data_IF_523539189831
#
_entry.id   IF_523539189831
#
_cell.length_a   1.000
_cell.length_b   1.000
_cell.length_c   1.000
_cell.angle_alpha   90.00
_cell.angle_beta   90.00
_cell.angle_gamma   90.00
#
_symmetry.space_group_name_H-M   'P 1'
#
loop_
_entity.id
_entity.type
_entity.pdbx_description
1 polymer ?
#
# COMPACT_ATOMS: atom_id res chain seq x y z
N UNK A 1 17.06 5.05 1.80
CA UNK A 1 16.43 4.57 2.08
C UNK A 1 15.32 4.47 0.81
N UNK A 2 15.49 4.12 -0.18
CA UNK A 2 14.61 4.64 -1.70
C UNK A 2 13.01 3.78 -1.43
N UNK A 3 11.97 4.18 -1.42
CA UNK A 3 10.82 3.52 -1.48
C UNK A 3 10.47 3.61 -2.36
N UNK A 4 9.61 2.57 -2.83
CA UNK A 4 9.24 2.51 -4.75
C UNK A 4 10.53 2.45 -5.65
N UNK A 5 11.44 1.91 -5.18
CA UNK A 5 12.71 1.66 -6.01
C UNK A 5 12.09 1.60 -7.59
N UNK A 6 11.31 0.43 -8.11
CA UNK A 6 11.06 0.04 -9.23
C UNK A 6 10.71 1.13 -10.24
N UNK A 7 9.19 2.03 -9.15
CA UNK A 7 8.58 2.91 -9.91
C UNK A 7 9.11 4.22 -9.93
N UNK A 8 10.09 4.41 -9.21
CA UNK A 8 11.36 5.79 -8.65
C UNK A 8 12.52 5.60 -10.35
N UNK A 9 13.10 4.22 -10.46
CA UNK A 9 13.93 4.28 -11.26
C UNK A 9 13.16 4.21 -13.01
N UNK A 10 12.16 3.72 -12.67
CA UNK A 10 11.40 3.27 -14.44
C UNK A 10 10.93 4.58 -14.48
N UNK A 11 10.57 5.54 -13.40
CA UNK A 11 9.91 7.06 -13.52
C UNK A 11 11.07 7.98 -14.00
N UNK A 12 12.13 8.04 -13.07
CA UNK A 12 12.77 8.97 -12.76
C UNK A 12 14.03 8.83 -13.12
N UNK A 13 14.90 7.34 -13.41
CA UNK A 13 15.94 7.14 -14.09
C UNK A 13 16.15 6.73 -15.26
N UNK A 14 16.48 8.10 -15.89
CA UNK A 14 17.42 7.35 -17.53
C UNK A 14 18.72 6.82 -17.38
N UNK A 15 18.98 5.90 -17.49
CA UNK A 15 20.45 4.78 -17.71
C UNK A 15 20.31 4.21 -18.97
N UNK A 16 20.24 4.10 -19.90
CA UNK A 16 20.84 2.70 -21.02
C UNK A 16 19.89 1.32 -20.62
N UNK A 17 19.33 1.21 -21.61
CA UNK A 17 18.69 -0.18 -21.94
C UNK A 17 17.54 -0.62 -21.33
N UNK A 18 15.91 -0.47 -21.79
CA UNK A 18 14.93 -1.01 -21.03
C UNK A 18 14.44 0.36 -19.91
N UNK A 19 13.44 0.70 -20.46
CA UNK A 19 12.74 1.91 -19.92
C UNK A 19 13.08 3.58 -19.44
N UNK A 20 12.50 3.86 -21.06
CA UNK A 20 12.74 5.31 -20.59
C UNK A 20 11.72 5.79 -20.32
N UNK A 21 11.94 6.55 -18.87
CA UNK A 21 11.30 7.11 -18.23
C UNK A 21 10.72 8.08 -18.65
N UNK A 22 9.62 9.30 -17.28
CA UNK A 22 9.24 10.64 -17.87
C UNK A 22 9.98 11.52 -18.57
N UNK A 23 11.65 11.34 -18.46
CA UNK A 23 12.63 11.94 -19.28
C UNK A 23 12.58 11.38 -20.44
N UNK A 24 12.47 10.57 -21.08
CA UNK A 24 12.52 9.98 -22.45
C UNK A 24 11.04 10.22 -23.23
N UNK A 25 9.84 10.19 -22.75
CA UNK A 25 8.73 10.79 -22.80
C UNK A 25 8.84 12.14 -23.38
N UNK A 26 9.25 12.81 -22.95
CA UNK A 26 9.47 14.67 -22.85
C UNK A 26 10.98 14.58 -24.24
N UNK A 27 11.78 13.22 -24.20
CA UNK A 27 13.17 13.47 -25.81
C UNK A 27 12.20 12.60 -26.87
N UNK A 28 11.53 11.72 -26.92
CA UNK A 28 11.34 11.00 -27.79
C UNK A 28 10.13 12.31 -28.86
N UNK A 29 10.78 13.14 -29.06
CA UNK A 29 10.12 14.32 -29.98
C UNK A 29 10.61 13.61 -31.04
N UNK A 30 9.98 13.13 -32.42
CA UNK A 30 10.85 12.67 -33.59
C UNK A 30 10.80 13.94 -34.24
N UNK A 31 11.55 14.25 -34.99
CA UNK A 31 12.00 15.98 -35.75
C UNK A 31 10.22 15.55 -36.80
N UNK A 32 9.28 16.36 -35.97
CA UNK A 32 8.18 16.96 -36.67
C UNK A 32 8.79 17.97 -37.83
N UNK A 33 8.24 17.95 -38.99
CA UNK A 33 9.41 18.68 -39.92
C UNK A 33 9.33 20.48 -39.42
N UNK A 34 10.64 20.85 -39.64
CA UNK A 34 11.03 21.87 -39.44
C UNK A 34 10.60 22.94 -40.03
N UNK A 35 9.38 23.66 -39.18
CA UNK A 35 9.25 25.27 -39.44
C UNK A 35 10.24 25.97 -39.21
N UNK A 36 10.88 26.43 -40.49
CA UNK A 36 11.99 27.29 -40.38
C UNK A 36 11.74 28.31 -39.50
N UNK A 37 13.03 28.51 -38.64
CA UNK A 37 13.13 28.95 -37.52
C UNK A 37 14.09 29.98 -37.73
N UNK A 38 14.33 31.12 -37.84
CA UNK A 38 15.31 32.74 -38.17
C UNK A 38 16.58 32.01 -37.61
N UNK A 39 17.78 31.94 -37.71
CA UNK A 39 18.98 31.58 -37.42
C UNK A 39 18.72 32.43 -35.84
N UNK A 40 19.69 32.29 -35.08
CA UNK A 40 20.05 32.67 -33.53
C UNK A 40 20.99 33.34 -33.29
N UNK A 41 20.87 34.99 -33.60
CA UNK A 41 21.93 35.66 -33.23
C UNK A 41 23.09 35.38 -31.93
N UNK A 42 24.31 35.43 -32.34
CA UNK A 42 25.44 35.02 -31.61
C UNK A 42 25.14 35.82 -30.30
N UNK A 43 25.01 34.97 -29.10
CA UNK A 43 25.27 35.62 -27.92
C UNK A 43 26.61 36.67 -27.58
N UNK A 44 26.39 37.65 -26.93
CA UNK A 44 27.02 38.45 -26.48
C UNK A 44 27.50 38.21 -25.16
N UNK A 45 28.65 38.74 -24.92
CA UNK A 45 29.73 38.36 -23.63
C UNK A 45 28.81 38.29 -22.01
N UNK A 46 27.98 39.06 -22.63
CA UNK A 46 26.52 39.09 -21.49
C UNK A 46 26.26 37.79 -21.01
N UNK A 47 25.74 37.39 -22.06
CA UNK A 47 24.65 36.12 -22.05
C UNK A 47 25.77 34.36 -21.87
N UNK A 48 26.78 34.27 -21.42
CA UNK A 48 28.03 34.18 -20.61
C UNK A 48 27.86 34.20 -19.34
N UNK A 49 27.28 35.32 -18.31
CA UNK A 49 27.95 35.37 -17.11
C UNK A 49 26.40 34.82 -16.25
N UNK A 50 25.65 35.38 -16.87
CA UNK A 50 23.71 34.62 -16.24
C UNK A 50 23.81 33.28 -16.83
N UNK A 51 24.24 32.10 -15.96
CA UNK A 51 23.85 30.77 -16.08
C UNK A 51 22.79 30.82 -17.05
N UNK A 52 22.63 29.81 -18.01
CA UNK A 52 21.73 29.59 -19.21
C UNK A 52 21.99 28.02 -18.27
N UNK A 53 20.73 27.95 -17.24
CA UNK A 53 19.81 26.60 -16.84
C UNK A 53 19.42 25.98 -18.41
N UNK A 54 20.14 24.98 -19.05
CA UNK A 54 20.00 24.56 -19.98
C UNK A 54 18.45 24.44 -19.80
N UNK A 55 17.60 24.79 -20.80
CA UNK A 55 16.22 24.85 -21.28
C UNK A 55 15.95 23.62 -21.11
N UNK A 56 14.76 23.08 -19.87
CA UNK A 56 14.57 21.59 -19.84
C UNK A 56 13.70 21.39 -21.36
N UNK A 57 14.19 19.94 -21.89
CA UNK A 57 13.41 19.52 -23.23
C UNK A 57 11.78 19.55 -23.24
N UNK A 58 10.84 20.23 -24.12
CA UNK A 58 9.63 20.19 -23.86
C UNK A 58 8.59 18.85 -24.96
N UNK A 59 8.10 18.21 -24.89
CA UNK A 59 7.10 18.01 -25.92
C UNK A 59 6.13 18.43 -26.04
N UNK A 60 5.01 17.98 -26.95
CA UNK A 60 3.76 18.57 -26.96
C UNK A 60 2.71 17.62 -26.25
N UNK A 61 2.18 17.71 -25.34
CA UNK A 61 0.91 16.58 -25.10
C UNK A 61 -0.01 16.56 -26.17
N UNK A 62 0.02 15.64 -26.70
CA UNK A 62 -0.74 14.76 -28.30
C UNK A 62 -1.21 13.72 -27.55
N UNK A 63 -2.16 13.02 -28.69
CA UNK A 63 -2.65 11.76 -28.00
C UNK A 63 -1.74 10.38 -28.34
N UNK A 64 -0.35 10.62 -29.01
CA UNK A 64 0.62 9.81 -28.51
C UNK A 64 1.58 9.90 -27.56
N UNK A 65 1.47 11.24 -26.58
CA UNK A 65 2.62 11.20 -25.85
C UNK A 65 1.97 10.60 -24.62
N UNK A 66 0.32 11.07 -24.85
CA UNK A 66 -0.96 10.41 -23.71
C UNK A 66 -0.74 8.72 -23.69
N UNK A 67 -0.63 8.55 -24.75
CA UNK A 67 -0.73 7.09 -25.30
C UNK A 67 0.74 6.34 -24.46
N UNK A 68 1.97 7.11 -24.68
CA UNK A 68 3.21 6.54 -23.93
C UNK A 68 3.16 6.60 -22.67
N UNK A 69 2.78 7.85 -21.90
CA UNK A 69 2.20 8.10 -20.50
C UNK A 69 1.66 7.14 -20.34
N UNK A 70 0.12 6.60 -20.20
CA UNK A 70 -0.95 5.55 -20.05
C UNK A 70 0.41 4.32 -20.08
N UNK A 71 1.05 3.65 -20.88
CA UNK A 71 1.84 2.51 -21.20
C UNK A 71 2.28 2.57 -20.24
N UNK A 72 3.53 3.79 -20.07
CA UNK A 72 4.86 4.08 -18.58
C UNK A 72 3.76 3.31 -17.32
N UNK A 73 2.80 3.85 -17.44
CA UNK A 73 2.09 3.56 -15.70
C UNK A 73 1.55 2.22 -15.49
N UNK A 74 1.50 1.80 -16.31
CA UNK A 74 0.75 0.32 -16.23
C UNK A 74 1.97 -0.20 -16.69
N UNK A 75 2.94 -0.15 -16.86
CA UNK A 75 4.28 -1.05 -16.77
C UNK A 75 4.68 -0.89 -15.36
N UNK A 76 4.44 0.35 -14.72
CA UNK A 76 4.78 0.45 -13.37
C UNK A 76 3.78 -0.12 -12.26
N UNK A 77 3.22 -1.02 -12.56
CA UNK A 77 2.35 -1.97 -11.67
C UNK A 77 0.77 -0.89 -11.32
N UNK A 78 0.61 0.01 -11.90
CA UNK A 78 -0.69 0.73 -11.26
C UNK A 78 -1.93 -0.21 -12.17
N UNK A 79 -1.80 -0.70 -12.78
CA UNK A 79 -3.11 -1.49 -13.83
C UNK A 79 -4.01 -0.45 -14.39
N UNK A 80 -4.38 -1.03 -15.54
CA UNK A 80 -4.89 -0.34 -16.63
C UNK A 80 -5.80 0.46 -16.70
N UNK A 81 -6.96 0.02 -16.01
CA UNK A 81 -7.70 1.17 -15.49
C UNK A 81 -7.28 2.84 -14.29
N UNK A 82 -6.90 2.35 -13.58
CA UNK A 82 -6.00 3.62 -12.58
C UNK A 82 -5.46 4.39 -13.84
N UNK A 83 -4.35 3.60 -14.58
CA UNK A 83 -3.33 4.42 -15.35
C UNK A 83 -3.71 5.26 -16.23
N UNK A 84 -4.79 4.88 -17.32
CA UNK A 84 -5.62 5.34 -17.72
C UNK A 84 -6.71 6.85 -17.22
N UNK A 85 -7.46 6.48 -16.11
CA UNK A 85 -7.62 7.80 -15.91
C UNK A 85 -6.65 9.18 -15.61
N UNK A 86 -5.26 8.35 -14.29
CA UNK A 86 -4.46 9.10 -14.13
C UNK A 86 -3.47 9.74 -15.64
N UNK A 87 -3.32 9.39 -16.54
CA UNK A 87 -3.04 9.81 -17.97
C UNK A 87 -4.31 10.58 -18.32
N UNK A 88 -4.80 10.39 -18.23
CA UNK A 88 -6.24 11.29 -18.84
C UNK A 88 -6.47 12.38 -18.18
N UNK A 89 -6.53 12.30 -16.57
CA UNK A 89 -6.79 13.64 -16.08
C UNK A 89 -5.32 15.07 -15.69
N UNK A 90 -3.70 14.03 -16.06
CA UNK A 90 -2.77 15.02 -16.33
C UNK A 90 -3.15 15.67 -18.03
N UNK A 91 -3.51 14.70 -18.39
CA UNK A 91 -3.25 15.49 -19.99
C UNK A 91 -4.68 17.03 -19.91
N UNK A 92 -5.95 16.69 -19.26
CA UNK A 92 -6.88 17.59 -18.87
C UNK A 92 -6.32 19.12 -18.89
N UNK A 93 -6.75 20.25 -20.08
CA UNK A 93 -6.39 20.96 -20.04
C UNK A 93 -4.78 21.75 -20.39
N UNK A 94 -3.89 20.86 -21.01
CA UNK A 94 -2.88 20.39 -21.08
C UNK A 94 -2.54 20.21 -22.65
N UNK A 95 -3.51 19.22 -23.52
CA UNK A 95 -3.20 19.09 -24.70
C UNK A 95 -2.82 19.94 -25.74
N UNK A 96 -2.11 19.72 -26.47
CA UNK A 96 -1.43 21.18 -27.20
C UNK A 96 -0.87 21.82 -26.60
N UNK A 97 -0.30 21.56 -25.78
CA UNK A 97 1.08 22.69 -24.96
C UNK A 97 2.13 21.95 -24.93
N UNK A 98 3.30 22.29 -24.83
CA UNK A 98 4.78 21.83 -24.73
C UNK A 98 5.15 21.62 -23.04
N UNK A 99 5.17 20.68 -22.58
CA UNK A 99 5.12 20.06 -21.75
C UNK A 99 6.86 19.69 -21.06
N UNK A 100 7.11 20.32 -20.41
CA UNK A 100 8.59 20.26 -19.65
C UNK A 100 8.91 18.38 -18.33
N UNK A 101 9.46 17.89 -18.60
CA UNK A 101 9.61 16.56 -17.27
C UNK A 101 9.27 17.14 -16.26
N UNK A 102 9.99 18.11 -15.67
CA UNK A 102 9.47 18.60 -14.00
C UNK A 102 8.30 18.50 -13.90
N UNK A 103 7.49 19.36 -15.22
CA UNK A 103 6.20 19.85 -15.05
C UNK A 103 5.10 18.71 -15.15
N UNK A 104 5.68 17.65 -15.64
CA UNK A 104 4.84 15.95 -15.69
C UNK A 104 5.33 15.55 -14.81
N UNK A 105 6.14 15.53 -13.75
CA UNK A 105 6.62 15.09 -12.37
C UNK A 105 5.76 15.49 -11.47
N UNK A 106 5.68 16.92 -11.23
CA UNK A 106 4.50 17.81 -10.90
C UNK A 106 2.93 17.17 -11.12
N UNK A 107 2.82 16.98 -12.03
CA UNK A 107 1.62 16.83 -12.24
C UNK A 107 1.19 15.24 -12.04
N UNK A 108 1.67 14.43 -12.16
CA UNK A 108 1.41 13.16 -11.29
C UNK A 108 1.89 13.01 -10.20
N UNK A 109 2.52 13.78 -9.61
CA UNK A 109 2.41 13.66 -8.10
C UNK A 109 1.28 14.39 -7.27
N UNK A 110 0.93 15.37 -8.04
CA UNK A 110 -0.38 16.08 -7.39
C UNK A 110 -1.36 14.86 -7.97
N UNK A 111 -1.63 14.36 -8.73
CA UNK A 111 -2.63 13.72 -9.09
C UNK A 111 -2.81 12.42 -8.47
N UNK A 112 -1.62 11.90 -7.98
CA UNK A 112 -1.63 10.66 -7.04
C UNK A 112 -2.03 11.02 -5.52
N UNK A 113 -1.76 12.46 -5.19
CA UNK A 113 -1.81 13.06 -3.68
C UNK A 113 -3.21 13.30 -3.78
N UNK A 114 -3.67 13.32 -4.77
CA UNK A 114 -5.40 13.88 -5.28
C UNK A 114 -6.33 12.25 -4.77
N UNK A 115 -5.64 11.14 -5.69
CA UNK A 115 -6.29 9.94 -5.54
C UNK A 115 -5.89 9.57 -3.90
N UNK A 116 -4.96 9.35 -3.32
CA UNK A 116 -4.53 8.84 -2.13
C UNK A 116 -5.06 9.90 -1.01
N UNK A 117 -5.09 10.61 -0.98
CA UNK A 117 -5.94 11.84 0.08
C UNK A 117 -7.26 11.59 0.58
N UNK A 118 -7.83 11.08 0.03
CA UNK A 118 -9.39 10.88 0.83
C UNK A 118 -9.48 9.34 1.82
N UNK A 119 -8.11 8.60 1.12
CA UNK A 119 -8.01 7.22 1.90
C UNK A 119 -6.85 7.17 3.08
N UNK A 120 -6.13 8.22 2.62
CA UNK A 120 -4.53 7.98 3.49
C UNK A 120 -5.37 8.10 4.61
N UNK A 121 -6.10 7.70 5.49
CA UNK A 121 -6.96 8.14 6.89
C UNK A 121 -6.08 6.84 7.63
N UNK A 122 -5.88 7.10 9.23
CA UNK A 122 -5.25 6.23 10.44
C UNK A 122 -6.72 5.17 10.59
N UNK A 123 -6.19 4.05 10.96
CA UNK A 123 -7.13 3.51 11.65
C UNK A 123 -7.99 4.39 12.94
N UNK A 124 -9.31 4.05 12.65
CA UNK A 124 -9.92 4.70 13.77
C UNK A 124 -9.93 4.02 14.83
N UNK A 125 -10.03 4.78 16.37
CA UNK A 125 -9.66 4.10 17.70
C UNK A 125 -11.14 4.46 17.82
N UNK A 126 -11.43 3.48 18.52
CA UNK A 126 -12.79 4.07 19.37
C UNK A 126 -13.19 3.70 20.96
N UNK A 127 -13.97 4.57 21.33
CA UNK A 127 -14.07 4.45 23.13
C UNK A 127 -14.38 3.25 23.28
N UNK A 128 -14.90 2.20 22.40
CA UNK A 128 -15.21 0.61 22.97
C UNK A 128 -13.92 -0.35 23.70
N UNK A 129 -13.93 -0.85 24.74
CA UNK A 129 -12.82 -1.29 25.22
C UNK A 129 -13.45 -3.12 25.78
N UNK A 130 -12.94 -3.93 25.43
CA UNK A 130 -11.86 -3.82 24.09
C UNK A 130 -12.19 -3.76 22.73
N UNK A 131 -11.40 -2.66 22.02
CA UNK A 131 -11.55 -2.67 20.52
C UNK A 131 -10.92 -3.78 19.95
N UNK A 132 -11.61 -4.49 19.44
CA UNK A 132 -11.18 -5.65 18.97
C UNK A 132 -10.60 -5.50 17.21
N UNK A 133 -9.33 -5.93 16.90
CA UNK A 133 -8.69 -5.27 15.66
C UNK A 133 -8.30 -7.34 14.98
N UNK A 134 -8.85 -7.78 14.05
CA UNK A 134 -8.58 -8.67 13.17
C UNK A 134 -8.01 -8.14 12.22
N UNK A 135 -6.90 -9.01 12.39
CA UNK A 135 -5.66 -8.93 11.26
C UNK A 135 -5.54 -10.20 9.79
N UNK A 136 -5.71 -10.23 8.74
CA UNK A 136 -6.30 -10.96 8.35
C UNK A 136 -5.45 -10.68 6.76
N UNK A 137 -5.02 -11.70 5.84
CA UNK A 137 -4.53 -11.76 4.84
C UNK A 137 -3.39 -12.99 4.37
N UNK A 138 -2.58 -12.65 3.39
CA UNK A 138 -2.27 -14.21 3.14
C UNK A 138 -0.54 -14.84 4.14
N UNK A 139 -0.40 -15.92 3.65
CA UNK A 139 0.55 -16.70 4.48
C UNK A 139 2.16 -15.32 3.80
N UNK A 140 3.28 -15.53 4.50
CA UNK A 140 4.21 -14.46 4.12
C UNK A 140 3.72 -13.28 3.95
N UNK A 141 2.37 -12.43 3.62
CA UNK A 141 2.12 -10.79 3.81
C UNK A 141 2.72 -10.34 5.16
N UNK A 142 3.18 -10.81 6.25
CA UNK A 142 3.94 -10.14 7.19
C UNK A 142 2.64 -9.76 8.39
N UNK A 143 1.87 -10.59 8.23
CA UNK A 143 0.32 -10.64 9.50
C UNK A 143 1.08 -10.60 10.76
N UNK A 144 1.88 -11.66 11.41
CA UNK A 144 2.19 -11.66 12.99
C UNK A 144 3.06 -10.37 13.03
N UNK A 145 4.47 -9.61 12.23
CA UNK A 145 5.00 -8.67 12.13
C UNK A 145 4.52 -7.25 12.53
N UNK A 146 3.70 -7.36 11.75
CA UNK A 146 2.42 -6.04 11.85
C UNK A 146 2.03 -5.99 12.76
N UNK A 147 1.46 -7.26 13.55
CA UNK A 147 0.78 -7.39 15.12
C UNK A 147 1.47 -6.65 16.12
N UNK A 148 2.74 -7.68 16.00
CA UNK A 148 4.25 -7.07 17.05
C UNK A 148 4.50 -5.77 16.77
N UNK A 149 4.43 -4.96 15.67
CA UNK A 149 4.68 -3.80 15.29
C UNK A 149 3.25 -2.60 15.85
N UNK A 150 2.46 -3.25 16.14
CA UNK A 150 1.25 -2.61 15.96
C UNK A 150 0.88 -2.32 17.68
N UNK A 151 1.04 -3.69 18.26
CA UNK A 151 1.29 -3.62 20.01
C UNK A 151 2.35 -2.79 20.58
N UNK A 152 3.64 -2.68 19.70
CA UNK A 152 4.40 -1.75 20.56
C UNK A 152 4.00 -0.60 20.41
N UNK A 153 3.99 -0.59 19.19
CA UNK A 153 3.49 1.26 18.90
C UNK A 153 2.16 1.60 19.87
N UNK A 154 1.07 1.02 19.88
CA UNK A 154 -0.03 1.19 20.93
C UNK A 154 0.05 1.77 22.19
N UNK A 155 1.07 0.17 22.85
CA UNK A 155 1.55 0.31 23.96
C UNK A 155 2.33 1.86 24.17
N UNK A 156 3.79 2.09 23.40
CA UNK A 156 3.96 3.46 23.45
C UNK A 156 3.27 4.82 23.34
N UNK A 157 2.30 4.27 23.00
CA UNK A 157 1.17 5.32 22.90
C UNK A 157 -0.14 5.23 24.35
N UNK A 158 0.21 4.04 25.31
CA UNK A 158 -0.17 4.32 26.71
C UNK A 158 -1.43 3.20 26.77
N UNK A 159 -1.41 2.93 25.48
CA UNK A 159 -2.44 1.46 25.41
C UNK A 159 -2.42 0.28 26.27
N UNK A 160 -3.72 -0.14 26.46
CA UNK A 160 -3.25 -1.47 27.02
C UNK A 160 -3.66 -2.30 25.95
N UNK A 161 -2.83 -3.83 25.61
CA UNK A 161 -2.86 -4.33 24.29
C UNK A 161 -2.88 -5.52 24.72
N UNK A 162 -4.01 -6.87 24.15
CA UNK A 162 -3.81 -7.91 24.27
C UNK A 162 -3.64 -8.65 22.94
N UNK A 163 -2.96 -9.66 22.87
CA UNK A 163 -3.04 -10.58 21.55
C UNK A 163 -3.70 -12.03 21.74
N UNK A 164 -4.35 -12.47 20.57
CA UNK A 164 -4.40 -13.78 20.50
C UNK A 164 -4.13 -14.62 18.95
N UNK A 165 -3.17 -15.40 19.19
CA UNK A 165 -2.72 -16.41 18.62
C UNK A 165 -3.13 -17.04 17.39
N UNK A 166 -4.26 -16.92 16.86
CA UNK A 166 -5.15 -17.34 16.03
C UNK A 166 -4.69 -18.24 14.54
N UNK A 167 -3.23 -18.39 14.32
CA UNK A 167 -2.70 -19.39 13.22
C UNK A 167 -2.29 -20.46 13.65
N UNK A 168 -3.34 -21.05 14.68
CA UNK A 168 -3.16 -22.12 15.43
C UNK A 168 -2.15 -23.16 15.18
N UNK A 169 -2.39 -23.63 13.64
CA UNK A 169 -1.91 -24.48 12.83
C UNK A 169 -0.65 -24.42 12.70
N UNK A 170 0.44 -23.15 13.11
CA UNK A 170 1.31 -23.26 12.21
C UNK A 170 2.14 -22.86 13.92
N UNK A 171 2.74 -23.93 14.35
CA UNK A 171 3.57 -23.87 15.84
C UNK A 171 4.81 -22.68 15.71
N UNK A 172 5.43 -22.38 14.58
CA UNK A 172 6.60 -21.67 14.53
C UNK A 172 5.98 -19.78 14.35
N UNK A 173 4.31 -19.72 13.44
CA UNK A 173 3.96 -18.88 13.72
C UNK A 173 3.75 -18.07 14.58
N UNK A 174 3.11 -18.96 15.76
CA UNK A 174 2.94 -19.08 17.44
C UNK A 174 3.79 -18.33 18.07
N UNK A 175 4.55 -19.18 17.97
CA UNK A 175 6.41 -18.69 18.75
C UNK A 175 7.14 -17.36 18.62
N UNK A 176 6.94 -16.85 17.26
CA UNK A 176 7.51 -16.36 16.84
C UNK A 176 6.34 -14.36 16.84
N UNK A 177 4.95 -14.66 17.40
CA UNK A 177 4.18 -14.11 17.73
C UNK A 177 4.34 -13.70 19.24
N UNK A 178 4.48 -14.95 20.40
CA UNK A 178 4.86 -14.61 21.62
C UNK A 178 6.17 -13.94 21.89
N UNK A 179 7.35 -14.37 20.57
CA UNK A 179 8.49 -13.28 21.41
C UNK A 179 8.22 -11.37 20.47
N UNK A 180 7.24 -11.54 19.51
CA UNK A 180 6.99 -9.88 19.32
C UNK A 180 6.53 -9.41 20.31
N UNK A 181 5.28 -10.53 21.59
CA UNK A 181 4.42 -10.18 22.26
C UNK A 181 5.13 -9.15 23.67
N UNK A 182 6.60 -10.53 23.11
CA UNK A 182 7.45 -10.29 24.96
C UNK A 182 8.25 -9.52 24.85
N UNK A 183 9.05 -9.03 23.22
CA UNK A 183 9.33 -7.36 23.04
C UNK A 183 8.73 -6.43 23.35
N UNK A 184 7.33 -5.88 22.76
CA UNK A 184 6.85 -5.39 22.79
C UNK A 184 5.88 -5.06 24.70
N UNK A 185 6.17 -6.47 25.37
CA UNK A 185 5.77 -6.53 26.81
C UNK A 185 4.13 -6.66 26.54
N UNK A 186 3.63 -7.42 25.63
CA UNK A 186 2.42 -7.70 25.76
C UNK A 186 1.90 -8.82 26.18
N UNK A 187 0.54 -8.95 26.75
CA UNK A 187 0.22 -10.70 26.71
C UNK A 187 -0.20 -11.52 25.63
N UNK A 188 0.28 -12.25 25.33
CA UNK A 188 -0.05 -13.59 24.14
C UNK A 188 -0.78 -14.25 24.24
N UNK A 189 -2.23 -14.35 23.77
CA UNK A 189 -2.69 -15.84 24.56
C UNK A 189 -2.87 -16.91 23.21
N UNK A 190 -2.47 -17.73 23.51
CA UNK A 190 -2.44 -18.73 22.59
C UNK A 190 -3.28 -20.23 23.01
N UNK A 191 -3.11 -21.44 22.05
CA UNK A 191 -4.29 -22.62 22.15
C UNK A 191 -2.95 -23.83 22.02
N UNK A 192 -2.90 -25.13 22.36
CA UNK A 192 -2.34 -25.99 21.48
C UNK A 192 -2.35 -25.56 20.31
N UNK A 193 -1.33 -26.76 19.43
CA UNK A 193 -1.37 -26.69 17.78
C UNK A 193 -2.62 -27.35 17.68
N UNK A 194 -2.80 -26.40 16.67
CA UNK A 194 -4.17 -27.65 15.95
C UNK A 194 -5.59 -26.97 16.54
N UNK A 195 -5.37 -26.16 17.36
CA UNK A 195 -7.00 -26.17 18.35
C UNK A 195 -7.63 -24.90 17.27
N UNK A 196 -8.86 -24.93 17.70
CA UNK A 196 -9.96 -24.22 16.90
C UNK A 196 -9.63 -23.21 17.17
N UNK A 197 -9.15 -21.58 16.57
CA UNK A 197 -8.70 -20.28 16.76
C UNK A 197 -10.11 -19.47 16.71
N UNK A 198 -11.42 -19.75 16.41
CA UNK A 198 -12.53 -19.46 16.70
C UNK A 198 -12.46 -19.46 18.60
N UNK A 199 -12.33 -20.41 18.86
CA UNK A 199 -12.31 -20.94 20.25
C UNK A 199 -11.09 -19.75 20.93
N UNK A 200 -10.32 -19.93 20.75
CA UNK A 200 -8.89 -19.15 20.83
C UNK A 200 -9.03 -17.62 20.99
N UNK A 201 -9.84 -17.34 20.55
CA UNK A 201 -10.74 -15.67 20.10
C UNK A 201 -11.85 -15.35 21.27
N UNK A 202 -12.06 -16.23 21.40
CA UNK A 202 -13.50 -16.25 22.58
C UNK A 202 -13.40 -15.90 23.66
N UNK A 203 -11.88 -16.78 23.89
CA UNK A 203 -11.25 -16.96 25.21
C UNK A 203 -10.50 -15.48 25.45
N UNK A 204 -9.93 -15.02 24.65
CA UNK A 204 -9.09 -13.28 24.69
C UNK A 204 -10.19 -12.52 24.36
N UNK A 205 -11.30 -12.61 23.76
CA UNK A 205 -12.21 -11.32 24.17
C UNK A 205 -12.84 -11.48 25.72
N UNK A 206 -12.58 -12.76 25.90
CA UNK A 206 -13.38 -12.64 27.55
C UNK A 206 -12.27 -11.93 28.51
N UNK A 207 -11.05 -12.36 28.20
CA UNK A 207 -9.74 -12.04 29.10
C UNK A 207 -9.27 -10.33 29.08
N UNK A 208 -9.48 -10.22 27.86
CA UNK A 208 -9.48 -8.05 27.22
C UNK A 208 -10.35 -7.66 28.06
N UNK A 209 -12.02 -8.56 28.41
CA UNK A 209 -12.95 -7.47 28.53
C UNK A 209 -12.47 -7.69 30.14
N UNK A 210 -12.28 -8.80 30.84
CA UNK A 210 -11.76 -8.75 32.16
C UNK A 210 -10.71 -8.35 32.87
N UNK A 211 -9.61 -7.66 32.08
CA UNK A 211 -8.44 -6.70 32.10
C UNK A 211 -8.75 -5.67 31.96
N UNK A 212 -9.99 -5.57 31.60
CA UNK A 212 -9.77 -3.87 30.77
C UNK A 212 -8.94 -3.17 29.92
N UNK A 213 -8.63 -4.06 28.87
CA UNK A 213 -7.68 -3.94 27.90
C UNK A 213 -8.07 -2.89 27.21
N UNK A 214 -7.90 -1.98 26.27
CA UNK A 214 -7.97 -1.29 25.20
C UNK A 214 -7.98 -1.54 23.65
N UNK A 215 -7.22 -2.53 23.60
CA UNK A 215 -7.06 -3.21 21.92
C UNK A 215 -6.94 -4.70 22.40
N UNK A 216 -7.86 -5.77 21.61
CA UNK A 216 -7.37 -7.08 21.48
C UNK A 216 -6.92 -6.82 19.81
N UNK A 217 -6.15 -7.75 19.49
CA UNK A 217 -5.55 -7.77 17.95
C UNK A 217 -5.55 -9.51 17.99
N UNK A 218 -5.98 -9.88 17.03
CA UNK A 218 -6.20 -11.50 17.12
C UNK A 218 -5.71 -11.31 15.30
N UNK A 219 -4.40 -12.33 15.39
CA UNK A 219 -4.01 -13.12 14.06
C UNK A 219 -4.41 -14.08 13.58
N UNK A 220 -4.54 -14.45 12.14
CA UNK A 220 -4.85 -15.31 11.58
C UNK A 220 -4.30 -16.02 10.42
N UNK A 221 -4.86 -17.41 10.01
CA UNK A 221 -4.50 -18.49 9.40
C UNK A 221 -4.13 -17.26 7.89
N UNK A 222 -3.37 -17.87 6.98
CA UNK A 222 -3.24 -17.26 5.72
C UNK A 222 -3.00 -18.14 4.28
N UNK A 223 -3.34 -19.22 4.16
CA UNK A 223 -3.37 -20.44 3.82
C UNK A 223 -4.53 -20.10 2.15
N UNK A 224 -4.10 -19.40 1.15
CA UNK A 224 -5.23 -18.81 0.34
C UNK A 224 -5.25 -20.38 -0.39
N UNK A 225 -4.11 -21.34 -0.75
CA UNK A 225 -4.39 -22.10 -1.10
C UNK A 225 -5.51 -22.71 -1.23
N UNK A 226 -6.03 -22.94 -0.12
CA UNK A 226 -7.14 -23.68 0.61
C UNK A 226 -8.45 -22.65 0.62
N UNK A 227 -8.50 -21.38 -0.18
CA UNK A 227 -9.65 -20.17 -0.09
C UNK A 227 -10.99 -20.47 0.84
N UNK A 228 -11.55 -21.50 0.53
CA UNK A 228 -12.88 -22.02 0.89
C UNK A 228 -12.71 -22.20 2.74
N UNK A 229 -11.72 -23.15 3.25
CA UNK A 229 -11.37 -23.67 4.58
C UNK A 229 -11.17 -22.41 5.19
N UNK A 230 -10.06 -21.72 4.41
CA UNK A 230 -9.51 -19.75 5.11
C UNK A 230 -10.82 -19.15 5.51
N UNK A 231 -11.76 -18.92 4.43
CA UNK A 231 -12.67 -18.32 4.46
C UNK A 231 -14.03 -18.75 5.66
N UNK A 232 -14.10 -19.97 5.60
CA UNK A 232 -14.85 -20.43 6.67
C UNK A 232 -14.31 -20.54 8.33
N UNK A 233 -13.36 -20.84 8.64
CA UNK A 233 -12.38 -20.33 9.77
C UNK A 233 -12.75 -18.60 9.96
N UNK A 234 -12.46 -17.69 9.19
CA UNK A 234 -12.39 -16.65 9.73
C UNK A 234 -13.56 -15.78 9.55
N UNK A 235 -14.97 -16.69 8.88
CA UNK A 235 -16.25 -16.39 8.94
C UNK A 235 -16.57 -17.01 10.45
N UNK A 236 -16.34 -17.73 10.79
CA UNK A 236 -16.24 -18.87 12.34
C UNK A 236 -15.77 -17.76 13.32
N UNK A 237 -14.54 -16.98 13.20
CA UNK A 237 -13.96 -16.00 14.17
C UNK A 237 -14.87 -15.09 14.11
N UNK A 238 -15.34 -14.37 13.26
CA UNK A 238 -16.07 -13.76 13.54
C UNK A 238 -17.57 -13.68 14.10
N UNK A 239 -18.05 -15.13 14.01
CA UNK A 239 -19.79 -14.96 14.62
C UNK A 239 -19.22 -15.42 16.40
N UNK A 240 -18.16 -15.62 16.26
CA UNK A 240 -17.67 -16.07 18.07
C UNK A 240 -17.59 -15.02 18.67
N UNK A 241 -16.55 -14.42 17.93
CA UNK A 241 -16.36 -12.60 19.06
C UNK A 241 -17.89 -12.13 19.07
N UNK A 242 -18.75 -11.95 17.75
CA UNK A 242 -19.93 -11.35 17.70
C UNK A 242 -20.51 -11.85 18.94
N UNK A 243 -20.87 -12.76 19.47
CA UNK A 243 -21.48 -13.65 20.63
C UNK A 243 -21.13 -12.94 22.05
N UNK A 244 -19.83 -12.23 21.93
CA UNK A 244 -19.55 -11.35 22.95
C UNK A 244 -19.64 -9.79 22.80
N UNK A 245 -19.41 -9.51 21.21
CA UNK A 245 -19.87 -8.00 21.51
C UNK A 245 -19.98 -8.47 19.56
N UNK A 246 -21.32 -7.56 19.36
CA UNK A 246 -22.32 -7.83 18.16
C UNK A 246 -21.54 -6.68 17.15
N UNK A 247 -21.10 -5.63 17.71
CA UNK A 247 -20.18 -4.67 16.37
C UNK A 247 -19.22 -4.82 16.18
N UNK A 248 -18.50 -6.42 17.29
CA UNK A 248 -16.87 -6.85 16.85
C UNK A 248 -16.78 -7.34 15.55
N UNK A 249 -15.58 -7.76 14.43
CA UNK A 249 -14.47 -6.86 15.08
C UNK A 249 -14.58 -5.31 14.58
N UNK A 250 -14.33 -4.39 15.27
CA UNK A 250 -13.96 -3.07 14.91
C UNK A 250 -13.65 -2.58 14.05
N UNK A 251 -12.35 -3.59 13.62
CA UNK A 251 -11.79 -2.94 12.39
C UNK A 251 -11.07 -4.21 12.23
N UNK A 252 -11.30 -4.44 10.66
CA UNK A 252 -10.47 -6.07 9.67
C UNK A 252 -9.31 -5.03 9.49
N UNK A 253 -8.14 -5.20 9.53
CA UNK A 253 -7.16 -4.71 8.55
C UNK A 253 -6.06 -6.12 7.55
N UNK A 254 -6.74 -5.90 6.76
CA UNK A 254 -5.93 -6.63 5.32
C UNK A 254 -4.30 -6.18 5.07
N UNK A 255 -3.79 -7.09 5.88
CA UNK A 255 -1.97 -7.10 5.57
C UNK A 255 -1.48 -7.63 3.89
N UNK A 256 -1.07 -6.72 3.47
CA UNK A 256 -0.31 -7.31 1.85
C UNK A 256 1.27 -6.73 1.88
N UNK A 257 1.34 -7.81 0.88
CA UNK A 257 2.53 -7.62 0.38
C UNK A 257 3.07 -6.65 -0.72
N UNK A 258 3.95 -5.56 -0.88
CA UNK A 258 4.09 -4.45 -1.47
C UNK A 258 4.61 -5.38 -3.36
N UNK A 259 5.66 -6.49 -3.05
CA UNK A 259 6.34 -7.17 -3.70
C UNK A 259 5.47 -7.94 -4.69
N UNK A 260 3.89 -8.18 -4.52
CA UNK A 260 3.10 -8.82 -5.10
C UNK A 260 2.43 -8.10 -6.02
N UNK A 261 2.52 -6.80 -6.26
CA UNK A 261 1.62 -6.21 -7.73
C UNK A 261 0.56 -6.03 -7.72
N UNK A 262 0.01 -6.81 -9.04
CA UNK A 262 -1.30 -6.34 -9.21
C UNK A 262 -1.82 -7.26 -8.49
N UNK A 263 -1.44 -8.59 -8.39
CA UNK A 263 -1.83 -9.71 -7.69
C UNK A 263 -2.59 -9.36 -6.13
N UNK A 264 -2.20 -8.14 -5.44
CA UNK A 264 -2.32 -7.74 -4.20
C UNK A 264 -4.24 -7.17 -4.66
N UNK A 265 -4.79 -6.62 -5.73
CA UNK A 265 -5.93 -6.15 -6.15
C UNK A 265 -6.70 -7.43 -6.14
N UNK A 266 -6.67 -8.73 -6.42
CA UNK A 266 -7.24 -9.75 -6.57
C UNK A 266 -7.68 -9.95 -5.04
N UNK A 267 -6.18 -10.28 -4.10
CA UNK A 267 -6.25 -10.55 -2.24
C UNK A 267 -7.63 -9.76 -1.82
N UNK A 268 -7.33 -8.22 -2.05
CA UNK A 268 -8.43 -7.46 -1.55
C UNK A 268 -10.17 -7.79 -1.91
N UNK A 269 -10.10 -7.95 -3.45
CA UNK A 269 -11.86 -8.22 -3.49
C UNK A 269 -11.82 -9.64 -3.10
N UNK A 270 -11.26 -10.74 -2.44
CA UNK A 270 -11.17 -11.51 -2.25
C UNK A 270 -11.81 -11.70 -0.62
N UNK A 271 -10.65 -10.98 0.19
CA UNK A 271 -10.76 -10.78 1.70
C UNK A 271 -12.38 -9.86 1.54
N UNK A 272 -12.58 -8.43 1.14
CA UNK A 272 -13.84 -7.86 1.31
C UNK A 272 -14.73 -8.15 1.15
N UNK A 273 -14.81 -9.57 0.37
CA UNK A 273 -16.19 -10.08 0.37
C UNK A 273 -16.86 -10.98 1.57
N UNK A 274 -16.05 -11.07 2.40
CA UNK A 274 -15.91 -11.94 3.28
C UNK A 274 -16.13 -11.70 4.81
N UNK A 275 -14.84 -10.89 4.66
CA UNK A 275 -14.10 -10.43 6.43
C UNK A 275 -14.50 -8.79 6.52
N UNK A 276 -15.66 -8.00 5.77
CA UNK A 276 -15.62 -6.48 6.06
C UNK A 276 -14.49 -5.41 6.38
N UNK A 277 -13.66 -5.41 5.41
CA UNK A 277 -11.90 -5.14 5.14
C UNK A 277 -12.27 -3.63 5.23
N UNK A 278 -11.88 -3.04 6.52
CA UNK A 278 -12.20 -1.83 6.90
C UNK A 278 -10.77 -0.93 6.77
N UNK A 279 -9.44 -1.64 6.61
CA UNK A 279 -7.96 -1.23 6.24
C UNK A 279 -7.08 -1.78 5.27
N UNK A 280 -6.12 -1.42 5.46
CA UNK A 280 -4.99 -1.79 4.20
C UNK A 280 -3.65 -1.54 5.39
N UNK A 281 -3.17 -2.71 5.27
CA UNK A 281 -1.55 -2.37 5.36
C UNK A 281 -0.96 -3.04 4.64
N UNK A 282 0.13 -1.92 4.10
CA UNK A 282 1.51 -2.54 2.60
C UNK A 282 2.51 -3.05 3.20
N UNK A 283 3.21 -4.11 3.53
CA UNK A 283 4.47 -4.18 3.44
C UNK A 283 5.57 -4.53 3.01
N UNK A 284 6.72 -4.75 3.39
CA UNK A 284 7.71 -4.62 2.36
C UNK A 284 7.96 -3.63 1.31
N UNK A 285 7.25 -2.69 1.71
CA UNK A 285 7.72 -1.14 0.70
C UNK A 285 9.19 -0.89 0.59
N UNK A 286 9.94 -1.21 1.57
CA UNK A 286 11.59 -0.62 1.71
C UNK A 286 12.51 -1.88 0.88
N UNK A 287 11.89 -2.88 0.22
CA UNK A 287 12.36 -3.86 -0.62
C UNK A 287 12.06 -3.80 -1.90
N UNK A 288 11.17 -2.82 -2.12
CA UNK A 288 10.73 -2.38 -3.70
C UNK A 288 10.53 -1.20 -4.74
#
# INVERSE_FOLDING_TARGET
MSFFKKLKDRMFRSSDKIGAGLDALVEDAAPTAAAAQPEPAKPGLIGRLLGREADEPKRIMDDAMLESLEELLIEADMGVDTATRVAANIAEGRMGRRIGTTELKDALAAEVARIMGPVARPMPLYPKRPQVVLVVGVNGSGKTTTIGKLASQFKAAGKTVVIAAGDTFRAAAVEQLQIWGQRAGVPVLTAPEGSDPASLAFDAMTRAQETGADLLLIDTAGRLQNRADLMEELAKIVRVIRKKDETAPHNTLLVLDATTGQNAVNQVETFRKLADVSGLIMTKLDGT
#
